data_IF_066353735073
#
_entry.id   IF_066353735073
#
_cell.length_a   1.000
_cell.length_b   1.000
_cell.length_c   1.000
_cell.angle_alpha   90.00
_cell.angle_beta   90.00
_cell.angle_gamma   90.00
#
_symmetry.space_group_name_H-M   'P 1'
#
loop_
_entity.id
_entity.type
_entity.pdbx_description
1 polymer ?
#
# COMPACT_ATOMS: atom_id res chain seq x y z
N UNK A 1 -14.48 0.82 -2.14
CA UNK A 1 -13.75 2.59 -2.30
C UNK A 1 -12.70 2.62 -1.17
N UNK A 2 -11.59 3.16 -1.41
CA UNK A 2 -10.51 2.92 -0.56
C UNK A 2 -10.70 4.14 1.02
N UNK A 3 -10.92 3.58 2.17
CA UNK A 3 -11.23 4.73 3.35
C UNK A 3 -10.05 5.57 3.42
N UNK A 4 -10.49 7.09 3.72
CA UNK A 4 -9.48 8.26 3.59
C UNK A 4 -8.44 7.84 4.76
N UNK A 5 -8.78 7.40 5.73
CA UNK A 5 -8.10 7.09 6.88
C UNK A 5 -6.88 6.06 6.53
N UNK A 6 -6.92 5.56 5.67
CA UNK A 6 -5.71 5.16 4.74
C UNK A 6 -4.65 5.83 4.40
N UNK A 7 -5.24 6.50 3.50
CA UNK A 7 -4.51 7.47 2.77
C UNK A 7 -3.93 8.43 3.67
N UNK A 8 -4.23 9.07 5.10
CA UNK A 8 -3.59 9.93 6.12
C UNK A 8 -2.79 8.98 6.41
N UNK A 9 -2.74 7.26 6.41
CA UNK A 9 -1.87 7.02 7.78
C UNK A 9 -0.60 6.63 6.81
N UNK A 10 -0.74 5.90 5.62
CA UNK A 10 0.44 6.46 4.58
C UNK A 10 1.15 7.28 4.28
N UNK A 11 0.31 9.06 3.96
CA UNK A 11 0.70 10.08 4.29
C UNK A 11 1.74 10.61 5.20
N UNK A 12 1.43 9.64 6.56
CA UNK A 12 2.11 10.28 7.60
C UNK A 12 3.54 8.84 7.77
N UNK A 13 2.94 7.76 7.27
CA UNK A 13 4.71 7.19 7.62
C UNK A 13 5.56 7.62 6.23
N UNK A 14 5.08 7.98 5.09
CA UNK A 14 6.09 8.69 4.40
C UNK A 14 6.24 10.35 4.76
N UNK A 15 5.61 10.96 5.18
CA UNK A 15 6.08 12.53 5.93
C UNK A 15 8.19 12.54 6.33
N UNK A 16 8.42 13.52 5.74
CA UNK A 16 10.15 13.55 5.65
C UNK A 16 10.60 11.94 5.65
N UNK A 17 10.21 10.93 4.95
CA UNK A 17 11.37 10.02 4.97
C UNK A 17 12.46 9.99 4.24
N UNK A 18 13.40 9.96 4.59
CA UNK A 18 15.26 9.60 4.16
C UNK A 18 15.80 8.35 3.46
N UNK A 19 16.37 8.48 2.94
CA UNK A 19 16.95 7.07 1.79
C UNK A 19 18.72 7.65 2.15
N UNK A 20 19.41 6.46 2.45
CA UNK A 20 20.52 6.42 1.84
C UNK A 20 20.93 4.92 1.24
N UNK A 21 21.87 5.09 0.32
CA UNK A 21 22.59 3.97 -0.34
C UNK A 21 23.72 3.25 0.34
N UNK A 22 24.07 2.01 0.46
CA UNK A 22 24.91 1.28 0.78
C UNK A 22 25.79 1.19 0.07
N UNK A 23 26.96 1.55 -0.18
CA UNK A 23 27.65 1.09 -1.62
C UNK A 23 29.25 0.19 -0.97
N UNK A 24 30.26 -0.25 -1.75
CA UNK A 24 31.13 -0.87 -1.32
C UNK A 24 32.25 0.20 -1.10
N UNK A 25 32.11 1.76 -1.66
CA UNK A 25 32.88 2.79 -0.66
C UNK A 25 31.75 3.32 0.44
N UNK A 26 31.09 2.71 0.99
CA UNK A 26 30.19 3.68 2.48
C UNK A 26 28.84 3.60 1.59
N UNK A 27 28.13 4.51 2.59
CA UNK A 27 27.16 5.06 2.50
C UNK A 27 27.07 6.75 1.98
N UNK A 28 25.87 6.58 0.90
CA UNK A 28 25.83 7.58 0.49
C UNK A 28 24.90 8.86 1.33
N UNK A 29 25.16 9.99 1.20
CA UNK A 29 24.49 11.21 1.44
C UNK A 29 23.14 10.73 1.87
N UNK A 30 22.47 11.15 3.18
CA UNK A 30 21.00 10.56 2.86
C UNK A 30 20.06 11.91 1.78
N UNK A 31 19.21 11.34 1.16
CA UNK A 31 18.32 11.82 0.07
C UNK A 31 17.14 12.00 0.44
N UNK A 32 15.50 13.18 0.27
CA UNK A 32 14.53 12.17 0.34
C UNK A 32 13.92 11.80 -0.48
N UNK A 33 12.81 10.78 0.14
CA UNK A 33 12.53 10.25 -0.61
C UNK A 33 10.90 10.72 -1.28
N UNK A 34 11.03 11.17 -2.75
CA UNK A 34 9.67 11.68 -3.47
C UNK A 34 9.17 11.26 -4.50
N UNK A 35 9.64 10.12 -4.77
CA UNK A 35 8.76 8.96 -5.43
C UNK A 35 9.46 7.09 -5.31
N UNK A 36 8.77 6.47 -5.45
CA UNK A 36 9.47 4.94 -5.20
C UNK A 36 9.44 4.40 -3.75
N UNK A 37 9.00 3.44 -3.82
CA UNK A 37 9.18 2.45 -2.72
C UNK A 37 10.76 1.85 -2.29
N UNK A 38 10.93 1.36 -1.42
CA UNK A 38 12.22 1.16 -1.26
C UNK A 38 12.47 -0.26 -1.50
N UNK A 39 12.95 -1.03 -2.50
CA UNK A 39 13.71 -2.76 -2.73
C UNK A 39 14.37 -2.40 -1.54
N UNK A 40 13.96 -3.76 -0.77
CA UNK A 40 14.67 -4.41 0.52
C UNK A 40 13.90 -3.58 1.93
N UNK A 41 12.96 -2.76 2.13
CA UNK A 41 12.29 -2.53 3.03
C UNK A 41 11.25 -3.52 3.55
N UNK A 42 11.08 -4.21 4.89
CA UNK A 42 9.72 -4.60 5.18
C UNK A 42 8.47 -3.82 4.96
N UNK A 43 8.58 -2.89 4.91
CA UNK A 43 7.43 -2.04 5.01
C UNK A 43 7.18 -1.57 3.68
N UNK A 44 7.57 -2.69 2.54
CA UNK A 44 6.98 -2.67 1.52
C UNK A 44 6.35 -3.80 1.47
N UNK A 45 6.35 -4.79 1.53
CA UNK A 45 5.82 -6.24 1.45
C UNK A 45 4.70 -6.29 2.73
N UNK A 46 4.65 -5.11 3.64
CA UNK A 46 3.42 -4.79 4.31
C UNK A 46 2.44 -4.21 3.60
N UNK A 47 3.24 -2.71 3.16
CA UNK A 47 1.88 -1.63 2.67
C UNK A 47 1.40 -2.87 1.23
N UNK A 48 2.04 -3.57 0.85
CA UNK A 48 1.82 -3.94 -0.65
C UNK A 48 1.02 -4.90 -0.24
N UNK A 49 0.71 -6.10 1.01
CA UNK A 49 -0.65 -6.74 1.58
C UNK A 49 -1.28 -6.58 1.78
N UNK A 50 -1.26 -4.92 2.88
CA UNK A 50 -2.26 -4.20 3.34
C UNK A 50 -3.33 -3.86 2.21
N UNK A 51 -2.77 -3.35 1.03
CA UNK A 51 -3.46 -2.48 0.16
C UNK A 51 -4.20 -4.10 -0.96
N UNK A 52 -2.87 -5.13 -1.11
CA UNK A 52 -4.36 -6.33 -1.50
C UNK A 52 -4.93 -6.79 -1.01
N UNK A 53 -4.99 -6.93 0.24
CA UNK A 53 -6.37 -7.38 0.98
C UNK A 53 -7.15 -6.25 1.56
N UNK A 54 -7.47 -4.78 1.59
CA UNK A 54 -8.22 -4.36 0.80
C UNK A 54 -9.24 -4.27 -0.02
N UNK A 55 -8.24 -4.34 -1.37
CA UNK A 55 -9.02 -4.85 -2.85
C UNK A 55 -9.64 -5.92 -3.12
N UNK A 56 -8.86 -6.99 -2.49
CA UNK A 56 -9.49 -8.30 -2.35
C UNK A 56 -10.90 -8.20 -1.55
N UNK A 57 -11.07 -7.47 -0.18
CA UNK A 57 -12.60 -7.85 0.22
C UNK A 57 -13.17 -6.80 -0.87
N UNK A 58 -12.71 -5.91 -1.40
CA UNK A 58 -13.61 -4.79 -2.00
C UNK A 58 -14.40 -5.39 -3.16
N UNK A 59 -13.96 -6.27 -3.80
CA UNK A 59 -14.03 -7.25 -4.63
C UNK A 59 -14.89 -8.11 -4.57
N UNK A 60 -14.37 -8.87 -3.01
CA UNK A 60 -15.55 -10.36 -2.55
C UNK A 60 -16.72 -9.64 -2.41
N UNK A 61 -16.65 -8.82 -1.47
CA UNK A 61 -17.99 -8.03 -1.08
C UNK A 61 -19.04 -7.75 -2.43
N UNK A 62 -18.52 -6.93 -3.78
CA UNK A 62 -19.02 -6.72 -4.93
C UNK A 62 -19.52 -8.19 -5.76
N UNK A 63 -18.76 -9.20 -5.05
CA UNK A 63 -18.62 -10.12 -6.22
C UNK A 63 -20.30 -10.84 -5.27
N UNK A 64 -19.94 -11.14 -3.87
CA UNK A 64 -21.67 -11.60 -3.26
C UNK A 64 -22.83 -10.51 -3.21
N UNK A 65 -22.25 -9.45 -3.42
CA UNK A 65 -23.41 -8.25 -4.01
C UNK A 65 -24.01 -8.71 -5.32
N UNK A 66 -23.65 -8.99 -6.04
CA UNK A 66 -23.58 -9.06 -7.90
C UNK A 66 -24.34 -10.81 -7.35
N UNK A 67 -23.85 -11.77 -6.93
CA UNK A 67 -24.65 -13.04 -6.55
C UNK A 67 -26.30 -12.75 -5.98
N UNK A 68 -26.12 -12.07 -4.86
CA UNK A 68 -27.11 -11.76 -4.19
C UNK A 68 -28.09 -11.25 -5.24
N UNK A 69 -27.81 -10.10 -6.32
CA UNK A 69 -28.39 -9.79 -6.84
C UNK A 69 -29.07 -11.15 -7.90
N UNK A 70 -28.42 -11.61 -8.45
CA UNK A 70 -28.64 -12.68 -9.45
C UNK A 70 -29.69 -13.66 -8.61
N UNK A 71 -29.70 -13.73 -7.39
CA UNK A 71 -30.51 -14.46 -7.09
C UNK A 71 -31.56 -14.48 -6.54
N UNK A 72 -32.13 -12.89 -6.43
CA UNK A 72 -33.34 -12.00 -6.21
C UNK A 72 -33.93 -11.43 -6.92
N UNK A 73 -33.55 -12.23 -8.61
CA UNK A 73 -34.11 -11.78 -9.62
C UNK A 73 -34.31 -12.82 -10.76
N UNK A 74 -34.27 -13.93 -10.36
CA UNK A 74 -34.29 -15.40 -10.88
C UNK A 74 -35.37 -16.17 -9.92
#
# INVERSE_FOLDING_TARGET
MVPEVYIQWIKMIYYGATSHVQTAAGQSKPFRIKTGVHQGSMLSPLLFITIMDAVTEDLSDSLHGLSCMQAMWG
#
